data_IF_922724009556
#
_entry.id   IF_922724009556
#
_cell.length_a   1.000
_cell.length_b   1.000
_cell.length_c   1.000
_cell.angle_alpha   90.00
_cell.angle_beta   90.00
_cell.angle_gamma   90.00
#
_symmetry.space_group_name_H-M   'P 1'
#
loop_
_entity.id
_entity.type
_entity.pdbx_description
1 polymer ?
#
# COMPACT_ATOMS: atom_id res chain seq x y z
N UNK A 1 -25.34 56.10 -5.76
CA UNK A 1 -25.13 55.63 -7.11
C UNK A 1 -24.29 54.41 -6.71
N UNK A 2 -25.38 53.64 -7.31
CA UNK A 2 -24.41 51.81 -7.69
C UNK A 2 -23.67 52.42 -8.82
N UNK A 3 -22.21 51.86 -8.37
CA UNK A 3 -21.07 51.67 -9.54
C UNK A 3 -21.05 50.69 -10.53
N UNK A 4 -21.45 50.58 -11.74
CA UNK A 4 -21.63 49.33 -12.80
C UNK A 4 -19.57 48.66 -12.12
N UNK A 5 -19.86 47.49 -11.90
CA UNK A 5 -18.62 46.11 -12.07
C UNK A 5 -18.86 45.58 -13.34
N UNK A 6 -17.74 45.22 -13.69
CA UNK A 6 -17.86 44.22 -14.80
C UNK A 6 -17.14 42.69 -14.15
N UNK A 7 -17.71 41.64 -14.65
CA UNK A 7 -17.67 40.39 -14.58
C UNK A 7 -16.54 39.83 -15.30
N UNK A 8 -15.24 40.10 -14.48
CA UNK A 8 -14.30 39.70 -15.01
C UNK A 8 -14.06 38.00 -15.28
N UNK A 9 -13.65 37.08 -16.44
CA UNK A 9 -13.67 35.96 -16.48
C UNK A 9 -13.08 35.16 -15.92
N UNK A 10 -11.87 36.11 -14.61
CA UNK A 10 -11.05 35.22 -13.89
C UNK A 10 -11.56 34.37 -12.94
N UNK A 11 -12.74 33.82 -12.60
CA UNK A 11 -13.34 33.22 -12.24
C UNK A 11 -13.72 31.59 -12.63
N UNK A 12 -13.65 32.14 -14.63
CA UNK A 12 -14.25 30.82 -15.26
C UNK A 12 -12.98 30.05 -15.54
N UNK A 13 -11.86 30.94 -16.23
CA UNK A 13 -10.86 30.66 -15.99
C UNK A 13 -9.93 30.07 -14.67
N UNK A 14 -10.28 30.31 -14.03
CA UNK A 14 -9.56 29.33 -12.63
C UNK A 14 -10.16 27.84 -12.30
N UNK A 15 -11.78 28.10 -12.61
CA UNK A 15 -12.78 26.74 -12.32
C UNK A 15 -12.05 25.87 -14.18
N UNK A 16 -11.71 26.05 -14.76
CA UNK A 16 -11.07 25.49 -15.68
C UNK A 16 -9.66 24.61 -15.53
N UNK A 17 -9.17 25.57 -14.72
CA UNK A 17 -8.05 24.91 -14.12
C UNK A 17 -7.88 23.86 -13.18
N UNK A 18 -8.91 24.15 -12.67
CA UNK A 18 -9.01 22.66 -11.38
C UNK A 18 -9.00 21.06 -11.51
N UNK A 19 -9.27 20.88 -12.86
CA UNK A 19 -9.30 19.02 -13.25
C UNK A 19 -8.58 19.46 -14.82
N UNK A 20 -7.36 20.23 -14.71
CA UNK A 20 -6.37 19.29 -15.78
C UNK A 20 -5.91 18.13 -15.81
N UNK A 21 -5.95 16.99 -16.71
CA UNK A 21 -5.61 15.69 -16.50
C UNK A 21 -4.52 16.32 -16.20
N UNK A 22 -3.80 15.52 -15.08
CA UNK A 22 -2.54 16.10 -14.13
C UNK A 22 -1.75 14.83 -14.08
N UNK A 23 -1.50 14.06 -15.65
CA UNK A 23 -0.28 13.12 -15.83
C UNK A 23 0.58 13.88 -16.26
N UNK A 24 1.67 14.04 -15.07
CA UNK A 24 2.83 14.47 -15.82
C UNK A 24 3.64 12.40 -15.70
N UNK A 25 4.04 12.54 -17.19
CA UNK A 25 4.42 11.72 -18.14
C UNK A 25 5.72 11.40 -17.45
N UNK A 26 5.94 10.13 -17.48
CA UNK A 26 7.34 9.95 -16.72
C UNK A 26 8.60 10.50 -18.06
N UNK A 27 9.79 10.83 -16.76
CA UNK A 27 11.08 11.56 -17.81
C UNK A 27 11.69 10.40 -18.26
N UNK A 28 11.33 9.11 -17.97
CA UNK A 28 12.64 8.10 -18.01
C UNK A 28 11.46 6.80 -18.43
N UNK A 29 12.19 6.01 -19.03
CA UNK A 29 11.46 4.75 -19.54
C UNK A 29 11.32 3.48 -18.10
N UNK A 30 10.86 2.76 -18.45
CA UNK A 30 10.78 1.89 -16.93
C UNK A 30 12.06 1.40 -16.74
N UNK A 31 12.96 1.12 -18.11
CA UNK A 31 14.25 0.11 -17.76
C UNK A 31 14.99 0.99 -17.36
N UNK A 32 15.26 2.52 -17.75
CA UNK A 32 16.04 3.44 -17.23
C UNK A 32 15.56 3.97 -15.40
N UNK A 33 14.45 3.73 -15.30
CA UNK A 33 14.10 3.53 -13.60
C UNK A 33 15.16 2.15 -13.22
N UNK A 34 14.59 1.39 -13.56
CA UNK A 34 14.99 -0.37 -13.16
C UNK A 34 16.28 -0.03 -12.83
N UNK A 35 17.04 0.60 -13.81
CA UNK A 35 18.68 0.18 -13.69
C UNK A 35 19.27 1.67 -12.55
N UNK A 36 18.74 2.43 -12.44
CA UNK A 36 18.80 3.43 -11.08
C UNK A 36 18.42 2.79 -10.04
N UNK A 37 17.57 2.12 -9.19
CA UNK A 37 17.32 1.54 -8.44
C UNK A 37 18.18 -0.13 -8.05
N UNK A 38 18.93 -0.85 -9.57
CA UNK A 38 19.61 -1.58 -9.01
C UNK A 38 21.27 -0.81 -8.71
N UNK A 39 21.43 -0.16 -8.96
CA UNK A 39 22.37 0.71 -8.93
C UNK A 39 22.41 1.56 -7.23
N UNK A 40 20.81 1.50 -7.06
CA UNK A 40 20.87 2.23 -5.75
C UNK A 40 20.62 1.05 -4.94
N UNK A 41 20.90 -0.66 -4.76
CA UNK A 41 20.55 -1.66 -4.40
C UNK A 41 19.49 -1.76 -3.93
N UNK A 42 18.52 -1.38 -4.31
CA UNK A 42 16.91 -1.56 -4.30
C UNK A 42 16.22 -2.36 -4.94
N UNK A 43 16.84 -3.29 -5.85
CA UNK A 43 16.03 -4.37 -6.67
C UNK A 43 17.12 -5.33 -5.72
N UNK A 44 16.33 -6.47 -5.09
CA UNK A 44 16.52 -7.92 -4.65
C UNK A 44 16.51 -8.32 -6.07
N UNK A 45 18.24 -8.51 -6.15
CA UNK A 45 18.84 -9.83 -7.57
C UNK A 45 18.18 -11.49 -7.10
N UNK A 46 18.04 -11.78 -5.93
CA UNK A 46 18.25 -12.89 -5.44
C UNK A 46 17.19 -13.18 -4.11
N UNK A 47 15.92 -13.22 -5.02
CA UNK A 47 14.60 -12.99 -4.05
C UNK A 47 14.65 -14.45 -3.41
N UNK A 48 14.11 -13.97 -1.96
CA UNK A 48 14.72 -15.47 -1.01
C UNK A 48 14.62 -15.96 -1.14
N UNK A 49 15.03 -17.38 -0.44
CA UNK A 49 14.42 -19.27 -0.90
C UNK A 49 12.55 -18.98 -0.97
N UNK A 50 12.23 -19.22 -2.09
CA UNK A 50 11.30 -19.44 -2.89
C UNK A 50 10.42 -19.76 -1.83
N UNK A 51 8.92 -19.64 -1.05
CA UNK A 51 8.29 -19.78 -0.23
C UNK A 51 8.14 -21.37 -0.46
N UNK A 52 8.96 -22.83 -0.08
CA UNK A 52 8.84 -24.26 -0.02
C UNK A 52 7.21 -23.99 0.31
N UNK A 53 6.25 -25.28 -0.99
CA UNK A 53 5.13 -25.23 -1.08
C UNK A 53 4.89 -25.58 0.08
N UNK A 54 3.90 -25.59 1.19
CA UNK A 54 3.39 -25.87 2.49
C UNK A 54 3.05 -27.51 2.26
N UNK A 55 3.66 -28.59 3.13
CA UNK A 55 3.79 -29.65 2.72
C UNK A 55 2.24 -30.24 3.23
N UNK A 56 1.50 -31.35 2.67
CA UNK A 56 0.29 -31.15 3.02
C UNK A 56 0.50 -32.52 4.17
N UNK A 57 0.25 -31.85 5.45
CA UNK A 57 -0.25 -32.57 6.78
C UNK A 57 -0.74 -33.77 6.42
N UNK A 58 -0.17 -35.06 6.63
CA UNK A 58 -0.94 -36.38 6.31
C UNK A 58 -1.92 -36.08 7.71
N UNK A 59 -3.19 -36.19 7.57
CA UNK A 59 -3.99 -36.47 8.65
C UNK A 59 -3.83 -38.06 9.63
N UNK A 60 -3.12 -38.48 9.14
CA UNK A 60 -2.94 -39.66 10.21
C UNK A 60 -2.01 -39.55 11.50
N UNK A 61 -0.46 -38.46 10.75
CA UNK A 61 0.07 -37.95 12.01
C UNK A 61 -0.55 -36.74 12.78
N UNK A 62 -0.75 -37.68 13.90
CA UNK A 62 -1.51 -36.56 15.08
C UNK A 62 -0.20 -35.68 15.56
N UNK A 63 0.78 -36.01 15.34
CA UNK A 63 1.58 -35.29 16.22
C UNK A 63 1.72 -33.59 15.26
N UNK A 64 2.10 -33.96 14.31
CA UNK A 64 1.86 -32.63 13.10
C UNK A 64 0.86 -32.31 13.30
N UNK A 65 -0.26 -32.79 13.43
CA UNK A 65 -1.59 -31.80 13.72
C UNK A 65 -1.95 -31.06 14.85
N UNK A 66 -1.39 -31.98 15.85
CA UNK A 66 -1.22 -30.84 17.47
C UNK A 66 -0.19 -29.64 17.27
N UNK A 67 0.63 -29.73 16.64
CA UNK A 67 1.89 -28.58 16.42
C UNK A 67 1.05 -28.04 15.43
N UNK A 68 0.14 -27.73 14.26
CA UNK A 68 -0.19 -27.28 13.52
C UNK A 68 -1.32 -26.23 14.22
N UNK A 69 -2.45 -27.12 15.04
CA UNK A 69 -3.08 -26.22 15.97
C UNK A 69 -2.67 -25.89 17.15
N UNK A 70 -1.11 -25.83 17.52
CA UNK A 70 -0.89 -24.72 18.31
C UNK A 70 -0.34 -23.56 17.72
N UNK A 71 0.78 -23.68 16.45
CA UNK A 71 0.58 -22.48 15.67
C UNK A 71 -0.20 -21.55 15.26
N UNK A 72 -2.15 -22.50 14.78
CA UNK A 72 -3.24 -21.82 14.77
C UNK A 72 -3.56 -20.70 16.05
N UNK A 73 -3.54 -21.24 17.14
CA UNK A 73 -3.73 -20.35 18.33
C UNK A 73 -2.73 -19.39 18.38
N UNK A 74 -1.42 -19.70 18.76
CA UNK A 74 -0.17 -18.56 18.64
C UNK A 74 -0.42 -17.36 17.47
N UNK A 75 -0.87 -17.55 16.50
CA UNK A 75 -1.15 -16.52 15.42
C UNK A 75 -2.75 -16.06 16.08
N UNK A 76 -3.62 -16.29 16.28
CA UNK A 76 -4.91 -16.07 16.81
C UNK A 76 -4.50 -15.02 18.38
N UNK A 77 -3.63 -15.54 19.39
CA UNK A 77 -3.21 -14.72 20.01
C UNK A 77 -2.41 -12.89 19.76
N UNK A 78 -1.55 -13.44 18.29
CA UNK A 78 -0.73 -12.14 18.27
C UNK A 78 -2.00 -11.36 17.25
N UNK A 79 -3.08 -11.79 16.58
CA UNK A 79 -3.99 -11.00 16.10
C UNK A 79 -4.94 -10.22 17.04
N UNK A 80 -5.06 -10.69 18.17
CA UNK A 80 -5.98 -10.36 18.94
C UNK A 80 -5.13 -9.59 19.78
N UNK A 81 -4.13 -9.52 20.14
CA UNK A 81 -2.85 -8.66 20.96
C UNK A 81 -2.27 -7.31 19.97
N UNK A 82 -2.63 -7.15 18.53
CA UNK A 82 -2.57 -6.61 17.31
C UNK A 82 -3.10 -6.04 16.33
N UNK A 83 -4.20 -5.45 16.99
CA UNK A 83 -5.23 -5.09 16.63
C UNK A 83 -5.54 -4.35 15.11
N UNK A 84 -5.76 -4.31 14.08
CA UNK A 84 -5.69 -3.84 12.90
C UNK A 84 -6.19 -2.04 13.08
N UNK A 85 -5.58 -1.32 12.93
CA UNK A 85 -5.35 -0.01 12.60
C UNK A 85 -4.94 0.83 14.36
N UNK A 86 -4.38 -0.36 15.17
CA UNK A 86 -3.57 0.31 16.15
C UNK A 86 -2.81 1.93 16.07
N UNK A 87 -2.45 2.07 15.56
CA UNK A 87 -1.62 3.20 14.72
C UNK A 87 -2.41 4.20 14.40
N UNK A 88 -3.69 4.30 13.85
CA UNK A 88 -4.62 5.17 13.31
C UNK A 88 -5.62 5.10 14.07
N UNK A 89 -6.21 4.89 15.29
CA UNK A 89 -6.92 5.02 16.01
C UNK A 89 -6.71 6.43 17.09
N UNK A 90 -6.73 7.50 16.67
CA UNK A 90 -5.87 8.74 16.83
C UNK A 90 -7.15 9.53 16.45
N UNK A 91 -8.14 9.32 17.29
CA UNK A 91 -9.05 10.63 17.36
C UNK A 91 -9.75 10.76 16.54
N UNK A 92 -11.29 10.82 16.11
CA UNK A 92 -12.58 11.28 15.30
C UNK A 92 -12.79 11.79 17.10
N UNK A 93 -12.02 12.77 17.91
CA UNK A 93 -13.00 13.66 18.76
C UNK A 93 -13.52 14.55 18.32
N UNK A 94 -14.33 14.51 18.41
CA UNK A 94 -15.44 15.58 17.36
C UNK A 94 -15.24 16.94 17.92
#
# INVERSE_FOLDING_TARGET
PTRPFVLTNNRQMIKDQVFRPGWALPTMSVDEYLQQEQERGNIISGGGKEPEPKAEIDDNDYDALDAEVVKQRGWDDFKDNNPRGAGNMGGNRG
#
